data_IF_502416475141
#
_entry.id   IF_502416475141
#
_cell.length_a   1.000
_cell.length_b   1.000
_cell.length_c   1.000
_cell.angle_alpha   90.00
_cell.angle_beta   90.00
_cell.angle_gamma   90.00
#
_symmetry.space_group_name_H-M   'P 1'
#
loop_
_entity.id
_entity.type
_entity.pdbx_description
1 polymer ?
#
# COMPACT_ATOMS: atom_id res chain seq x y z
N UNK A 1 8.53 -3.13 -9.53
CA UNK A 1 8.02 -2.16 -9.55
C UNK A 1 8.56 -0.84 -8.51
N UNK A 2 9.26 0.16 -9.15
CA UNK A 2 9.31 1.10 -7.80
C UNK A 2 8.95 1.74 -7.08
N UNK A 3 9.40 2.03 -5.40
CA UNK A 3 8.59 2.93 -5.22
C UNK A 3 9.26 3.76 -3.35
N UNK A 4 8.27 3.96 -3.02
CA UNK A 4 8.67 4.79 -1.57
C UNK A 4 8.36 4.18 -0.59
N UNK A 5 9.12 3.85 0.39
CA UNK A 5 8.72 3.51 1.76
C UNK A 5 8.72 4.78 3.04
N UNK A 6 7.84 4.93 3.32
CA UNK A 6 7.59 6.14 3.77
C UNK A 6 6.88 5.66 5.43
N UNK A 7 7.17 6.74 6.54
CA UNK A 7 6.88 6.09 8.09
C UNK A 7 5.95 7.13 8.61
N UNK A 8 4.31 7.50 8.41
CA UNK A 8 3.88 7.96 8.47
C UNK A 8 3.75 8.08 10.06
N UNK A 9 3.36 8.92 10.76
CA UNK A 9 2.55 9.55 11.99
C UNK A 9 0.96 9.03 11.89
N UNK A 10 0.49 9.26 13.29
CA UNK A 10 -0.85 8.47 13.22
C UNK A 10 -2.18 9.29 12.30
N UNK A 11 -1.67 10.75 12.22
CA UNK A 11 -2.64 11.52 11.50
C UNK A 11 -2.27 11.23 10.20
N UNK A 12 -1.07 10.97 9.79
CA UNK A 12 -1.06 11.19 8.42
C UNK A 12 -1.45 9.79 7.89
N UNK A 13 -1.38 8.57 8.74
CA UNK A 13 -2.05 7.16 8.31
C UNK A 13 -3.11 7.49 7.97
N UNK A 14 -4.16 8.31 8.97
CA UNK A 14 -5.44 8.82 8.87
C UNK A 14 -5.80 9.27 7.42
N UNK A 15 -5.34 10.38 7.25
CA UNK A 15 -5.38 11.19 6.27
C UNK A 15 -4.95 10.14 4.80
N UNK A 16 -4.23 9.30 4.95
CA UNK A 16 -3.76 8.58 3.64
C UNK A 16 -4.96 7.44 3.70
N UNK A 17 -6.00 6.47 4.71
CA UNK A 17 -7.18 5.83 4.54
C UNK A 17 -8.15 6.64 4.43
N UNK A 18 -8.45 7.64 4.34
CA UNK A 18 -9.15 8.28 3.96
C UNK A 18 -8.97 9.12 2.46
N UNK A 19 -8.01 9.51 1.93
CA UNK A 19 -7.54 9.89 0.47
C UNK A 19 -7.75 8.46 -0.35
N UNK A 20 -7.10 7.08 0.36
CA UNK A 20 -7.10 6.04 -0.90
C UNK A 20 -8.75 5.22 -1.21
N UNK A 21 -9.43 5.32 0.33
CA UNK A 21 -11.40 5.54 0.14
C UNK A 21 -11.05 3.34 0.10
N UNK A 22 -12.52 3.09 0.07
CA UNK A 22 -12.75 2.13 0.30
C UNK A 22 -12.32 0.71 -0.69
N UNK A 23 -12.04 1.14 -1.78
CA UNK A 23 -11.75 0.37 -3.02
C UNK A 23 -10.25 -0.81 -2.69
N UNK A 24 -9.50 0.58 -1.44
CA UNK A 24 -7.80 -0.27 -1.26
C UNK A 24 -7.65 -0.73 -0.09
N UNK A 25 -7.23 -1.63 -0.16
CA UNK A 25 -6.98 -2.62 1.12
C UNK A 25 -5.17 -2.27 1.47
N UNK A 26 -4.90 -2.02 2.55
CA UNK A 26 -3.63 -2.16 3.49
C UNK A 26 -3.33 -3.26 3.23
N UNK A 27 -2.18 -3.96 2.75
CA UNK A 27 -1.93 -5.59 2.78
C UNK A 27 -0.33 -5.22 3.04
N UNK A 28 0.18 -6.75 3.92
CA UNK A 28 1.64 -7.02 4.39
C UNK A 28 1.98 -7.24 2.98
N UNK A 29 3.39 -7.28 2.84
CA UNK A 29 4.03 -7.39 1.84
C UNK A 29 5.59 -7.33 2.29
N UNK A 30 6.83 -7.93 1.72
CA UNK A 30 8.31 -7.51 1.89
C UNK A 30 8.69 -7.12 0.63
N UNK A 31 9.06 -6.03 1.40
CA UNK A 31 10.05 -5.16 -0.10
C UNK A 31 11.78 -5.53 -0.03
N UNK A 32 11.82 -5.59 -1.56
CA UNK A 32 13.31 -5.51 -1.42
C UNK A 32 13.97 -3.60 -1.43
N UNK A 33 14.71 -3.60 -0.70
CA UNK A 33 15.20 -2.36 -0.57
C UNK A 33 17.12 -2.31 -0.30
N UNK A 34 17.67 -1.39 -0.57
CA UNK A 34 19.09 -1.20 -0.79
C UNK A 34 20.01 -2.20 0.55
N UNK A 35 19.06 -1.71 1.66
CA UNK A 35 19.89 -2.09 2.84
C UNK A 35 18.94 -3.57 3.47
N UNK A 36 18.58 -4.28 2.37
CA UNK A 36 17.94 -5.40 2.48
C UNK A 36 16.32 -5.34 2.99
N UNK A 37 15.65 -6.83 2.78
CA UNK A 37 14.19 -7.10 2.69
C UNK A 37 13.63 -6.51 3.88
N UNK A 38 12.29 -5.83 3.74
CA UNK A 38 11.81 -5.00 4.80
C UNK A 38 10.02 -5.23 4.84
N UNK A 39 10.05 -5.68 6.24
CA UNK A 39 8.41 -5.78 5.88
C UNK A 39 7.71 -4.87 5.85
N UNK A 40 6.52 -4.47 5.18
CA UNK A 40 5.81 -2.79 5.00
C UNK A 40 4.61 -2.94 4.69
N UNK A 41 3.68 -2.42 4.57
CA UNK A 41 1.97 -2.19 3.93
C UNK A 41 2.05 -1.45 2.89
N UNK A 42 1.50 -1.94 2.04
CA UNK A 42 0.89 -1.17 0.83
C UNK A 42 -0.55 -1.24 0.28
N UNK A 43 -1.15 -0.10 -0.07
CA UNK A 43 -2.65 0.33 -0.67
C UNK A 43 -2.88 -0.70 -1.94
N UNK A 44 -3.66 -1.97 -1.96
CA UNK A 44 -3.88 -2.47 -3.20
C UNK A 44 -5.52 -3.11 -3.90
N UNK A 45 -5.72 -3.04 -4.94
CA UNK A 45 -7.18 -3.18 -5.05
C UNK A 45 -7.28 -4.64 -5.11
N UNK A 46 -7.92 -5.10 -4.18
CA UNK A 46 -8.13 -6.41 -4.02
C UNK A 46 -8.45 -7.04 -6.09
N UNK A 47 -7.91 -8.19 -6.55
CA UNK A 47 -8.35 -8.57 -8.01
C UNK A 47 -9.56 -8.49 -8.73
N UNK A 48 -10.84 -8.64 -7.48
CA UNK A 48 -12.00 -9.19 -7.93
C UNK A 48 -12.29 -7.84 -8.42
N UNK A 49 -11.88 -6.66 -7.62
CA UNK A 49 -12.39 -5.38 -7.89
C UNK A 49 -11.99 -4.67 -9.28
N UNK A 50 -10.57 -5.19 -9.27
CA UNK A 50 -9.84 -4.86 -10.14
C UNK A 50 -10.44 -5.34 -11.87
N UNK A 51 -11.42 -4.66 -12.01
CA UNK A 51 -12.24 -5.00 -13.40
C UNK A 51 -11.43 -5.37 -14.25
N UNK A 52 -11.59 -6.81 -14.89
CA UNK A 52 -11.02 -7.38 -16.01
C UNK A 52 -11.43 -6.38 -17.27
N UNK A 53 -10.66 -5.81 -17.95
CA UNK A 53 -10.23 -5.69 -19.18
C UNK A 53 -9.92 -7.20 -19.96
N UNK A 54 -10.94 -7.48 -20.11
CA UNK A 54 -10.72 -8.70 -21.32
C UNK A 54 -10.15 -8.07 -22.80
#
# INVERSE_FOLDING_TARGET
MEGALIRPGPAAMAALRRYEGPCYRLIPLRVETRRGPVRARAWVVPRFMAGARA
#
